data_IF_651309578157
#
_entry.id   IF_651309578157
#
_cell.length_a   1.000
_cell.length_b   1.000
_cell.length_c   1.000
_cell.angle_alpha   90.00
_cell.angle_beta   90.00
_cell.angle_gamma   90.00
#
_symmetry.space_group_name_H-M   'P 1'
#
loop_
_entity.id
_entity.type
_entity.pdbx_description
1 polymer ?
#
# COMPACT_ATOMS: atom_id res chain seq x y z
N UNK A 1 19.59 19.08 3.43
CA UNK A 1 19.45 16.84 3.87
C UNK A 1 18.53 16.71 2.98
N UNK A 2 19.33 15.58 1.74
CA UNK A 2 18.24 15.08 0.97
C UNK A 2 17.64 13.80 1.38
N UNK A 3 16.51 13.87 1.64
CA UNK A 3 15.97 13.09 2.34
C UNK A 3 15.82 12.16 1.58
N UNK A 4 15.95 10.70 2.12
CA UNK A 4 16.13 9.44 1.76
C UNK A 4 14.66 9.16 0.87
N UNK A 5 14.78 8.62 -0.25
CA UNK A 5 13.27 8.41 -1.19
C UNK A 5 12.94 7.03 -0.09
N UNK A 6 11.43 7.80 0.25
CA UNK A 6 10.85 6.42 0.88
C UNK A 6 10.94 5.35 0.07
N UNK A 7 10.94 3.92 -0.18
CA UNK A 7 10.75 2.89 -0.57
C UNK A 7 9.21 2.16 -0.52
N UNK A 8 8.72 1.84 -1.45
CA UNK A 8 6.83 1.63 -1.34
C UNK A 8 7.23 0.23 -0.69
N UNK A 9 6.30 -0.31 0.19
CA UNK A 9 6.40 -1.65 0.91
C UNK A 9 5.42 -2.37 0.68
N UNK A 10 4.76 -1.93 -0.79
CA UNK A 10 3.99 -3.29 -1.64
C UNK A 10 5.36 -3.89 -2.39
N UNK A 11 5.03 -5.41 -1.78
CA UNK A 11 5.73 -7.04 -1.94
C UNK A 11 5.88 -6.50 -3.64
N UNK A 12 7.27 -6.81 -4.42
CA UNK A 12 7.88 -6.88 -5.85
C UNK A 12 7.66 -5.12 -6.04
N UNK A 13 7.02 -4.13 -5.57
CA UNK A 13 6.81 -3.02 -6.31
C UNK A 13 8.73 -2.51 -6.27
N UNK A 14 8.62 -2.29 -7.76
CA UNK A 14 9.91 -1.85 -8.48
C UNK A 14 9.72 -0.21 -8.91
N UNK A 15 8.64 0.96 -8.34
CA UNK A 15 8.55 1.86 -9.00
C UNK A 15 9.63 3.19 -7.78
N UNK A 16 10.33 3.70 -8.13
CA UNK A 16 11.48 4.38 -7.81
C UNK A 16 11.51 6.10 -7.75
N UNK A 17 10.25 6.72 -7.60
CA UNK A 17 10.18 7.63 -7.84
C UNK A 17 8.30 7.92 -7.87
N UNK A 18 7.94 9.22 -7.46
CA UNK A 18 6.81 10.05 -7.37
C UNK A 18 5.98 10.19 -6.16
N UNK A 19 4.93 10.20 -6.45
CA UNK A 19 4.46 10.77 -4.69
C UNK A 19 4.04 9.22 -4.07
N UNK A 20 4.32 9.47 -2.62
CA UNK A 20 4.34 8.54 -2.00
C UNK A 20 3.30 8.57 -0.78
N UNK A 21 2.21 7.88 -0.53
CA UNK A 21 1.23 7.78 0.70
C UNK A 21 1.86 7.42 2.11
N UNK A 22 1.61 7.59 3.13
CA UNK A 22 1.92 7.38 4.05
C UNK A 22 0.09 6.45 4.52
N UNK A 23 0.41 5.62 5.77
CA UNK A 23 -1.19 4.78 6.25
C UNK A 23 -1.93 5.55 6.86
N UNK A 24 -3.51 5.22 6.86
CA UNK A 24 -4.27 6.28 7.65
C UNK A 24 -3.71 6.63 8.92
N UNK A 25 -4.18 7.72 9.91
CA UNK A 25 -3.30 7.72 11.14
C UNK A 25 -4.49 6.75 11.99
N UNK A 26 -3.35 5.63 12.63
CA UNK A 26 -4.32 4.68 13.67
C UNK A 26 -4.77 5.11 14.90
N UNK A 27 -4.50 6.43 15.05
CA UNK A 27 -5.34 7.23 16.43
C UNK A 27 -6.70 7.52 15.67
N UNK A 28 -7.30 8.02 14.55
CA UNK A 28 -8.40 8.41 14.09
C UNK A 28 -8.85 7.03 13.01
N UNK A 29 -8.43 6.35 12.41
CA UNK A 29 -8.78 5.66 11.14
C UNK A 29 -7.65 4.22 11.16
N UNK A 30 -7.67 3.26 12.27
CA UNK A 30 -7.22 2.21 12.90
C UNK A 30 -7.76 1.03 11.24
N UNK A 31 -9.04 0.90 11.07
CA UNK A 31 -9.83 0.09 10.52
C UNK A 31 -9.31 0.40 9.32
N UNK A 32 -9.15 1.24 8.56
CA UNK A 32 -8.19 1.91 7.16
C UNK A 32 -7.26 1.24 7.34
N UNK A 33 -6.64 1.77 8.15
CA UNK A 33 -5.31 1.15 8.38
C UNK A 33 -5.25 -0.19 7.72
N UNK A 34 -5.87 -1.22 8.67
CA UNK A 34 -5.78 -2.35 8.97
C UNK A 34 -6.14 -3.15 7.33
N UNK A 35 -7.27 -2.52 6.43
CA UNK A 35 -7.91 -2.64 5.12
C UNK A 35 -6.53 -2.63 4.63
N UNK A 36 -5.65 -1.50 4.73
CA UNK A 36 -4.53 -1.21 3.70
C UNK A 36 -3.34 -2.52 4.00
N UNK A 37 -3.02 -2.59 4.91
CA UNK A 37 -2.19 -4.04 5.35
C UNK A 37 -2.67 -5.31 4.72
N UNK A 38 -4.15 -5.76 5.28
CA UNK A 38 -4.50 -6.51 4.47
C UNK A 38 -4.50 -6.70 3.22
N UNK A 39 -4.86 -5.86 2.57
CA UNK A 39 -5.06 -5.78 0.79
C UNK A 39 -3.55 -6.11 -0.08
N UNK A 40 -2.79 -5.21 1.15
CA UNK A 40 -0.83 -5.19 0.63
C UNK A 40 -0.12 -6.75 0.93
N UNK A 41 -1.13 -7.34 2.27
CA UNK A 41 0.13 -8.84 2.70
C UNK A 41 0.15 -8.29 4.25
N UNK A 42 -0.22 -8.95 5.09
CA UNK A 42 -0.11 -8.78 6.47
C UNK A 42 1.30 -9.09 6.69
N UNK A 43 2.07 -10.40 6.54
CA UNK A 43 3.29 -11.22 6.89
C UNK A 43 3.93 -10.23 7.33
N UNK A 44 4.31 -8.97 6.40
CA UNK A 44 5.79 -8.00 6.47
C UNK A 44 5.01 -6.82 7.32
N UNK A 45 3.95 -7.11 8.23
CA UNK A 45 3.93 -5.59 9.22
C UNK A 45 3.88 -7.06 10.54
N UNK A 46 3.04 -7.97 10.91
CA UNK A 46 2.97 -8.86 11.82
C UNK A 46 3.70 -8.34 12.92
N UNK A 47 4.77 -8.48 13.21
CA UNK A 47 5.55 -7.81 14.34
C UNK A 47 5.81 -6.39 14.31
N UNK A 48 5.27 -5.14 13.39
CA UNK A 48 5.17 -3.43 13.86
C UNK A 48 3.97 -2.90 14.58
N UNK A 49 4.11 -2.20 15.41
CA UNK A 49 3.17 -1.74 15.67
C UNK A 49 2.03 -0.33 14.49
N UNK A 50 0.92 -0.34 14.89
CA UNK A 50 0.22 0.52 14.16
C UNK A 50 0.61 1.85 13.52
N UNK A 51 1.47 2.07 14.44
CA UNK A 51 2.21 3.55 14.78
C UNK A 51 2.94 3.59 13.60
N UNK A 52 4.16 2.60 14.10
CA UNK A 52 5.41 2.54 13.11
C UNK A 52 4.93 2.13 11.46
N UNK A 53 3.92 1.06 11.08
CA UNK A 53 3.36 1.27 10.35
C UNK A 53 3.59 2.91 9.24
N UNK A 54 2.80 3.47 9.75
CA UNK A 54 2.10 5.16 9.93
C UNK A 54 2.88 5.62 9.31
N UNK A 55 4.07 6.00 10.56
CA UNK A 55 5.52 6.59 10.05
C UNK A 55 6.49 6.46 9.68
N UNK A 56 6.89 4.99 9.46
CA UNK A 56 8.00 4.56 8.17
C UNK A 56 7.25 3.80 7.20
N UNK A 57 6.35 3.56 7.05
CA UNK A 57 6.17 2.40 5.66
C UNK A 57 5.19 3.44 4.37
N UNK A 58 5.72 3.19 3.47
CA UNK A 58 4.51 4.32 2.64
C UNK A 58 4.43 3.16 1.19
N UNK A 59 3.08 3.63 0.64
CA UNK A 59 3.10 3.25 -0.89
C UNK A 59 2.89 3.92 -1.88
N UNK A 60 3.65 3.72 -3.18
CA UNK A 60 3.48 4.66 -4.48
C UNK A 60 2.07 4.98 -4.61
N UNK A 61 1.77 6.29 -5.48
CA UNK A 61 0.75 6.35 -6.18
C UNK A 61 -0.05 5.62 -7.23
N UNK A 62 1.15 4.83 -7.88
CA UNK A 62 0.81 3.43 -8.62
C UNK A 62 -0.30 2.74 -8.15
N UNK A 63 -0.50 2.89 -6.55
CA UNK A 63 -1.01 1.31 -6.41
C UNK A 63 -2.37 1.94 -5.90
N UNK A 64 -3.14 3.45 -6.41
CA UNK A 64 -4.18 3.90 -6.25
C UNK A 64 -4.86 4.07 -7.35
N UNK A 65 -6.28 4.08 -7.27
CA UNK A 65 -7.03 4.74 -8.96
C UNK A 65 -6.50 6.26 -8.61
N UNK A 66 -7.10 6.63 -10.16
CA UNK A 66 -7.26 8.17 -10.13
C UNK A 66 -8.17 9.07 -9.25
N UNK A 67 -9.65 7.79 -8.58
CA UNK A 67 -10.34 8.04 -8.29
C UNK A 67 -10.94 7.96 -6.95
N UNK A 68 -9.58 7.71 -6.95
CA UNK A 68 -9.17 7.62 -4.94
C UNK A 68 -8.64 8.99 -4.71
N UNK A 69 -8.29 9.95 -5.33
CA UNK A 69 -7.68 11.16 -5.27
C UNK A 69 -9.03 12.72 -5.21
N UNK A 70 -8.33 13.52 -4.50
CA UNK A 70 -9.46 14.34 -4.20
C UNK A 70 -9.25 15.64 -5.63
N UNK A 71 -10.10 16.23 -6.10
CA UNK A 71 -10.14 16.84 -7.84
C UNK A 71 -8.88 17.99 -7.56
N UNK A 72 -8.20 17.76 -8.50
CA UNK A 72 -7.12 18.82 -8.15
C UNK A 72 -5.99 18.69 -7.26
N UNK A 73 -6.20 17.88 -6.49
CA UNK A 73 -4.19 17.50 -5.47
C UNK A 73 -4.26 16.40 -5.86
N UNK A 74 -3.58 15.80 -5.17
CA UNK A 74 -3.14 14.62 -5.04
C UNK A 74 -2.89 13.78 -3.55
N UNK A 75 -3.82 14.18 -2.83
CA UNK A 75 -4.35 13.74 -2.07
C UNK A 75 -5.24 12.85 -1.91
N UNK A 76 -5.21 11.87 -1.15
CA UNK A 76 -6.18 10.69 -1.34
C UNK A 76 -7.34 10.43 -0.13
N UNK A 77 -8.24 10.14 -0.84
CA UNK A 77 -9.73 10.15 -0.27
C UNK A 77 -9.78 10.59 0.88
N UNK A 78 -10.49 10.39 1.98
CA UNK A 78 -10.90 9.67 3.55
C UNK A 78 -11.29 8.11 3.45
N UNK A 79 -11.52 7.43 2.22
CA UNK A 79 -11.78 6.09 2.23
C UNK A 79 -11.30 5.42 1.46
N UNK A 80 -9.74 6.80 0.88
CA UNK A 80 -9.06 5.69 -0.47
C UNK A 80 -8.43 4.43 0.14
N UNK A 81 -8.30 3.49 -0.82
CA UNK A 81 -7.41 1.97 -0.31
C UNK A 81 -6.48 1.67 -1.74
N UNK A 82 -5.51 1.15 -1.70
CA UNK A 82 -4.70 0.74 -2.39
C UNK A 82 -5.42 -0.61 -2.75
N UNK A 83 -5.79 -0.43 -4.64
CA UNK A 83 -5.99 -1.25 -4.99
C UNK A 83 -5.78 -1.67 -6.51
N UNK A 84 -4.59 -1.27 -6.91
CA UNK A 84 -3.93 -1.30 -8.18
C UNK A 84 -2.40 -2.02 -7.90
N UNK A 85 -1.99 -2.66 -8.39
CA UNK A 85 -0.63 -3.23 -8.93
C UNK A 85 0.11 -3.88 -7.57
N UNK A 86 -0.54 -4.46 -6.83
CA UNK A 86 -0.85 -5.31 -5.64
C UNK A 86 0.43 -6.11 -5.16
N UNK A 87 0.71 -6.86 -6.48
CA UNK A 87 1.24 -8.06 -7.00
C UNK A 87 1.06 -9.30 -5.61
N UNK A 88 -0.04 -10.19 -5.49
CA UNK A 88 -0.38 -11.01 -4.46
C UNK A 88 0.10 -11.96 -5.55
N UNK A 89 1.05 -12.46 -5.27
CA UNK A 89 2.07 -14.06 -5.45
C UNK A 89 1.72 -14.95 -4.46
N UNK A 90 0.62 -15.69 -4.23
CA UNK A 90 0.31 -17.01 -3.67
C UNK A 90 -1.05 -16.95 -3.84
N UNK A 91 -1.61 -17.55 -4.50
CA UNK A 91 -1.67 -18.86 -5.18
C UNK A 91 -1.95 -19.19 -6.67
N UNK A 92 -0.90 -19.07 -7.38
CA UNK A 92 -0.68 -19.76 -8.87
C UNK A 92 -0.77 -21.63 -7.96
N UNK A 93 -2.06 -22.31 -7.88
CA UNK A 93 -1.67 -23.60 -8.01
C UNK A 93 -1.59 -23.82 -9.39
N UNK A 94 -0.07 -24.27 -9.44
CA UNK A 94 0.56 -24.74 -10.94
C UNK A 94 -0.38 -25.60 -11.74
N UNK A 95 0.20 -26.41 -12.76
CA UNK A 95 -0.16 -27.55 -13.23
C UNK A 95 -0.96 -28.67 -13.07
N UNK A 96 -1.79 -29.26 -13.49
CA UNK A 96 -1.62 -29.42 -15.04
C UNK A 96 -3.14 -30.34 -15.45
N UNK A 97 -3.69 -30.72 -16.98
CA UNK A 97 -3.04 -31.23 -17.96
C UNK A 97 -4.53 -31.37 -18.69
N UNK A 98 -4.36 -31.29 -20.13
CA UNK A 98 -4.86 -32.11 -21.42
C UNK A 98 -5.88 -32.94 -20.91
N UNK A 99 -7.05 -33.24 -21.45
CA UNK A 99 -7.91 -34.15 -22.24
C UNK A 99 -8.88 -33.45 -23.06
#
# INVERSE_FOLDING_TARGET
MVRAAYKCCVKGCTNKGGISHRFPNPRTRLDLLQKWIKVIGSDQFNEMSSNDIHYKKRICSIHFSSDCYSPGTKVLNVNAVPSLNLMLINDISTTDTND
#
